data_IF_146204566009
#
_entry.id   IF_146204566009
#
_cell.length_a   1.000
_cell.length_b   1.000
_cell.length_c   1.000
_cell.angle_alpha   90.00
_cell.angle_beta   90.00
_cell.angle_gamma   90.00
#
_symmetry.space_group_name_H-M   'P 1'
#
loop_
_entity.id
_entity.type
_entity.pdbx_description
1 polymer ?
#
# COMPACT_ATOMS: atom_id res chain seq x y z
N UNK A 1 -4.93 -11.36 -27.39
CA UNK A 1 -5.34 -10.38 -25.82
C UNK A 1 -4.30 -10.97 -25.47
N UNK A 2 -3.46 -9.81 -24.80
CA UNK A 2 -2.39 -10.05 -23.96
C UNK A 2 -3.05 -9.96 -22.71
N UNK A 3 -2.56 -11.05 -22.02
CA UNK A 3 -3.44 -10.61 -20.74
C UNK A 3 -2.10 -9.32 -19.89
N UNK A 4 -2.63 -8.95 -19.28
CA UNK A 4 -1.50 -7.74 -18.38
C UNK A 4 -0.32 -8.62 -17.23
N UNK A 5 0.45 -8.46 -17.06
CA UNK A 5 1.03 -9.20 -15.96
C UNK A 5 0.50 -8.96 -15.07
N UNK A 6 -0.62 -9.70 -14.29
CA UNK A 6 -0.88 -9.96 -13.26
C UNK A 6 0.41 -10.09 -11.81
N UNK A 7 0.87 -8.55 -12.03
CA UNK A 7 1.65 -8.09 -10.64
C UNK A 7 0.81 -8.05 -9.42
N UNK A 8 0.18 -9.29 -8.91
CA UNK A 8 -0.30 -9.91 -7.90
C UNK A 8 0.55 -9.51 -6.85
N UNK A 9 0.58 -8.17 -6.65
CA UNK A 9 1.37 -8.18 -5.18
C UNK A 9 0.57 -9.18 -4.10
N UNK A 10 1.70 -9.89 -3.54
CA UNK A 10 1.15 -11.00 -2.27
C UNK A 10 0.96 -10.25 -1.24
N UNK A 11 -0.40 -9.00 -0.87
CA UNK A 11 -0.75 -8.99 -0.17
C UNK A 11 -1.55 -9.55 0.67
N UNK A 12 -1.13 -9.62 2.41
CA UNK A 12 -1.88 -10.75 3.25
C UNK A 12 -2.27 -9.61 4.60
N UNK A 13 -3.78 -9.75 4.26
CA UNK A 13 -4.39 -9.02 5.53
C UNK A 13 -3.80 -9.53 7.01
N UNK A 14 -3.44 -8.61 7.65
CA UNK A 14 -2.61 -9.51 9.26
C UNK A 14 -3.83 -9.02 10.47
N UNK A 15 -4.57 -8.06 9.83
CA UNK A 15 -5.64 -7.73 10.86
C UNK A 15 -6.43 -7.00 10.28
N UNK A 16 -7.73 -6.61 10.93
CA UNK A 16 -8.79 -6.49 10.29
C UNK A 16 -9.76 -5.80 11.44
N UNK A 17 -9.47 -4.21 11.85
CA UNK A 17 -10.70 -4.22 12.79
C UNK A 17 -11.76 -3.56 11.92
N UNK A 18 -13.13 -4.01 12.49
CA UNK A 18 -14.43 -3.83 11.41
C UNK A 18 -15.28 -2.63 12.49
N UNK A 19 -14.56 -2.51 13.49
CA UNK A 19 -15.80 -1.49 14.43
C UNK A 19 -15.00 -0.06 14.44
N UNK A 20 -13.91 -0.36 13.80
CA UNK A 20 -12.58 1.27 13.23
C UNK A 20 -12.38 1.20 11.69
N UNK A 21 -12.76 0.55 11.51
CA UNK A 21 -12.51 0.64 9.60
C UNK A 21 -11.11 0.37 9.64
N UNK A 22 -10.27 0.33 10.67
CA UNK A 22 -8.85 -0.15 10.60
C UNK A 22 -8.44 -1.55 9.47
N UNK A 23 -7.63 -1.42 8.85
CA UNK A 23 -6.81 -2.59 8.13
C UNK A 23 -5.10 -2.70 8.40
N UNK A 24 -4.55 -3.54 8.57
CA UNK A 24 -3.41 -3.80 8.74
C UNK A 24 -2.64 -5.08 7.92
N UNK A 25 -2.09 -4.91 6.63
CA UNK A 25 -1.43 -5.87 5.58
C UNK A 25 -0.34 -6.14 5.93
N UNK A 26 0.50 -6.94 5.30
CA UNK A 26 1.76 -7.31 5.10
C UNK A 26 1.56 -7.28 3.56
N UNK A 27 3.22 -6.88 2.94
CA UNK A 27 3.71 -7.24 1.83
C UNK A 27 5.12 -7.56 1.39
N UNK A 28 5.79 -7.93 0.30
CA UNK A 28 7.25 -8.61 0.30
C UNK A 28 7.78 -7.21 -0.25
N UNK A 29 8.93 -7.06 0.53
CA UNK A 29 9.76 -5.60 0.01
C UNK A 29 10.19 -5.58 -1.27
N UNK A 30 10.23 -7.22 -1.75
CA UNK A 30 10.53 -7.54 -3.40
C UNK A 30 9.80 -6.76 -4.47
N UNK A 31 8.66 -6.17 -3.83
CA UNK A 31 7.28 -6.07 -4.38
C UNK A 31 7.66 -4.29 -4.69
N UNK A 32 7.05 -3.44 -5.46
CA UNK A 32 7.02 -2.37 -5.24
C UNK A 32 5.77 -1.87 -4.49
N UNK A 33 5.93 -1.04 -3.39
CA UNK A 33 4.92 -0.52 -2.36
C UNK A 33 3.68 0.38 -3.24
N UNK A 34 3.89 0.66 -4.32
CA UNK A 34 3.27 1.83 -4.93
C UNK A 34 2.00 1.21 -5.39
N UNK A 35 2.20 -0.37 -5.82
CA UNK A 35 1.07 -1.46 -6.19
C UNK A 35 0.88 -2.18 -4.80
N UNK A 36 1.50 -2.78 -3.93
CA UNK A 36 0.95 -2.54 -2.86
C UNK A 36 -0.24 -2.14 -2.27
N UNK A 37 0.20 -0.32 -2.40
CA UNK A 37 -0.60 0.01 -1.48
C UNK A 37 -2.24 0.26 -2.14
N UNK A 38 -2.09 0.57 -3.64
CA UNK A 38 -2.90 0.03 -4.73
C UNK A 38 -3.99 -0.79 -4.38
N UNK A 39 -3.45 -1.98 -4.04
CA UNK A 39 -3.66 -3.62 -4.04
C UNK A 39 -4.66 -3.34 -2.77
N UNK A 40 -3.84 -2.88 -1.38
CA UNK A 40 -4.28 -3.19 -0.13
C UNK A 40 -5.34 -2.32 -0.26
N UNK A 41 -5.72 -1.33 -0.53
CA UNK A 41 -7.33 -0.50 -0.72
C UNK A 41 -7.98 -0.86 -1.60
N UNK A 42 -8.01 -1.65 -2.59
CA UNK A 42 -8.72 -2.38 -3.66
C UNK A 42 -9.05 -3.62 -2.93
N UNK A 43 -8.40 -4.12 -1.71
CA UNK A 43 -8.92 -5.35 -1.25
C UNK A 43 -9.68 -4.96 0.32
N UNK A 44 -9.25 -3.70 0.51
CA UNK A 44 -10.17 -3.39 1.56
C UNK A 44 -11.71 -2.67 1.05
N UNK A 45 -11.30 -2.12 0.02
CA UNK A 45 -12.88 -1.32 -0.60
C UNK A 45 -13.33 -2.35 -1.30
N UNK A 46 -12.83 -3.60 -2.15
CA UNK A 46 -13.58 -4.70 -2.31
C UNK A 46 -14.05 -4.29 -4.28
N UNK A 47 -12.68 -3.37 -4.46
CA UNK A 47 -12.74 -2.71 -5.73
C UNK A 47 -11.58 -3.01 -6.40
N UNK A 48 -11.45 -2.96 -8.03
CA UNK A 48 -10.49 -3.08 -8.87
C UNK A 48 -9.55 -2.04 -8.33
N UNK A 49 -8.23 -2.24 -8.68
CA UNK A 49 -6.80 -1.28 -8.33
C UNK A 49 -7.18 -0.18 -9.50
N UNK A 50 -7.41 -0.15 -10.40
CA UNK A 50 -7.79 0.67 -11.44
C UNK A 50 -8.81 1.49 -11.57
N UNK A 51 -9.98 0.99 -10.48
CA UNK A 51 -10.78 1.89 -10.77
C UNK A 51 -10.81 2.89 -9.55
N UNK A 52 -9.57 3.04 -8.63
CA UNK A 52 -9.02 3.47 -7.47
C UNK A 52 -8.43 5.15 -8.44
N UNK A 53 -8.78 6.07 -7.56
CA UNK A 53 -7.97 7.15 -8.05
C UNK A 53 -6.16 6.58 -7.89
N UNK A 54 -5.62 7.64 -9.21
CA UNK A 54 -4.32 7.27 -9.24
C UNK A 54 -3.38 7.96 -7.95
N UNK A 55 -2.51 6.76 -7.68
CA UNK A 55 -1.62 6.99 -6.28
C UNK A 55 -0.68 8.03 -6.60
N UNK A 56 -0.14 8.33 -7.51
CA UNK A 56 0.58 9.41 -8.50
C UNK A 56 -0.10 11.12 -8.05
N UNK A 57 -1.08 11.21 -7.69
CA UNK A 57 -1.76 12.52 -7.68
C UNK A 57 -1.77 12.29 -5.65
N UNK A 58 -1.71 11.45 -5.19
CA UNK A 58 -1.75 11.23 -3.88
C UNK A 58 -0.11 11.72 -3.01
N UNK A 59 0.48 10.76 -3.75
CA UNK A 59 2.11 10.87 -3.67
C UNK A 59 3.00 10.50 -4.82
N UNK A 60 4.38 10.85 -4.31
CA UNK A 60 4.97 10.76 -6.19
C UNK A 60 5.64 9.56 -5.90
N UNK A 61 5.39 8.60 -6.53
CA UNK A 61 5.27 7.04 -7.01
C UNK A 61 6.66 6.60 -7.14
N UNK A 62 7.94 7.67 -7.89
CA UNK A 62 8.75 7.27 -8.42
C UNK A 62 9.72 8.17 -7.01
N UNK A 63 9.23 8.75 -5.92
CA UNK A 63 9.82 9.45 -4.68
C UNK A 63 9.78 8.09 -4.17
N UNK A 64 9.08 7.68 -3.69
CA UNK A 64 8.88 6.29 -3.37
C UNK A 64 9.55 4.78 -3.26
N UNK A 65 9.32 4.29 -4.77
CA UNK A 65 9.97 3.43 -5.41
C UNK A 65 11.26 3.77 -4.94
N UNK A 66 12.06 4.90 -5.27
CA UNK A 66 13.41 5.03 -4.80
C UNK A 66 13.92 4.95 -3.68
N UNK A 67 13.12 5.49 -2.56
CA UNK A 67 12.95 5.67 -1.33
C UNK A 67 13.54 4.42 -0.43
N UNK A 68 12.35 3.15 -1.12
CA UNK A 68 12.28 1.87 -1.06
C UNK A 68 13.68 1.08 -1.49
N UNK A 69 14.21 1.73 -2.77
CA UNK A 69 15.51 0.96 -3.36
C UNK A 69 16.80 1.28 -1.94
N UNK A 70 16.85 2.53 -1.37
CA UNK A 70 17.68 2.63 -0.60
C UNK A 70 17.85 2.05 0.72
N UNK A 71 16.23 1.89 0.84
CA UNK A 71 16.53 1.20 2.46
C UNK A 71 16.72 -0.06 2.76
N UNK A 72 16.66 -0.67 1.64
CA UNK A 72 17.29 -2.23 1.74
C UNK A 72 18.76 -2.54 2.76
N UNK A 73 19.20 -1.48 3.00
CA UNK A 73 20.53 -1.45 3.58
C UNK A 73 21.02 -0.50 4.82
N UNK A 74 19.85 -0.55 5.65
CA UNK A 74 19.68 -0.26 7.06
C UNK A 74 18.58 0.63 7.89
N UNK A 75 17.82 0.91 7.23
CA UNK A 75 16.56 1.81 8.12
C UNK A 75 15.24 1.29 7.92
N UNK A 76 14.23 1.60 8.78
CA UNK A 76 13.12 1.32 9.22
C UNK A 76 12.56 2.96 8.45
N UNK A 77 11.94 2.83 7.70
CA UNK A 77 10.91 4.04 7.07
C UNK A 77 9.33 4.13 6.79
N UNK A 78 9.16 5.01 7.43
CA UNK A 78 7.74 5.17 7.81
C UNK A 78 7.32 6.34 6.91
N UNK A 79 6.21 6.04 5.59
CA UNK A 79 5.58 6.82 4.52
C UNK A 79 4.38 6.70 5.24
N UNK A 80 3.49 7.79 5.44
CA UNK A 80 2.04 8.22 5.94
C UNK A 80 1.28 9.40 5.12
N UNK A 81 0.41 8.76 4.29
CA UNK A 81 -0.24 9.82 2.71
C UNK A 81 -2.04 9.91 3.00
N UNK A 82 -2.98 10.38 2.96
CA UNK A 82 -4.12 9.83 2.45
C UNK A 82 -4.03 9.69 0.98
N UNK A 83 -4.80 8.41 0.74
CA UNK A 83 -5.46 8.17 -0.10
C UNK A 83 -6.62 7.33 -0.57
N UNK A 84 -7.42 7.63 -1.51
CA UNK A 84 -9.16 7.34 -1.56
C UNK A 84 -9.57 7.26 -0.17
N UNK A 85 -9.91 8.42 0.73
CA UNK A 85 -10.21 8.27 1.78
C UNK A 85 -9.37 7.74 3.01
N UNK A 86 -8.82 7.07 2.75
CA UNK A 86 -8.00 6.43 3.80
C UNK A 86 -6.50 6.90 4.15
N UNK A 87 -6.12 7.14 5.21
CA UNK A 87 -4.72 7.74 5.44
C UNK A 87 -4.00 5.79 5.93
N UNK A 88 -3.01 5.81 4.47
CA UNK A 88 -2.60 5.20 4.02
C UNK A 88 -0.77 5.30 5.03
N UNK A 89 -0.19 4.40 5.92
CA UNK A 89 0.96 4.27 6.16
C UNK A 89 1.53 3.15 6.05
N UNK A 90 2.95 3.44 5.22
CA UNK A 90 4.05 2.63 4.78
C UNK A 90 4.89 1.81 5.81
N UNK A 91 5.48 0.89 6.56
CA UNK A 91 6.29 0.47 7.42
C UNK A 91 7.50 -0.79 6.08
N UNK A 92 8.91 0.02 6.02
CA UNK A 92 9.64 -1.05 5.48
C UNK A 92 10.85 -0.14 6.59
N UNK A 93 10.84 -1.87 6.73
CA UNK A 93 11.88 -2.43 7.68
C UNK A 93 12.17 -4.02 7.58
N UNK A 94 12.23 -4.83 8.24
CA UNK A 94 12.56 -6.34 8.22
C UNK A 94 11.33 -7.04 6.68
N UNK A 95 10.08 -6.59 7.23
CA UNK A 95 9.10 -6.99 6.47
C UNK A 95 8.46 -5.17 5.97
N UNK A 96 7.72 -5.58 4.77
CA UNK A 96 6.57 -4.30 4.45
C UNK A 96 5.29 -4.79 5.17
N UNK A 97 4.91 -3.41 5.67
CA UNK A 97 3.41 -3.31 6.39
C UNK A 97 2.53 -2.21 5.97
N UNK A 98 1.04 -2.61 5.72
CA UNK A 98 0.49 -1.07 5.21
C UNK A 98 -0.59 -1.26 6.44
N UNK A 99 -0.90 -0.03 6.64
CA UNK A 99 -1.67 0.34 7.64
C UNK A 99 -2.55 1.36 7.31
N UNK A 100 -4.17 0.84 6.94
CA UNK A 100 -5.42 1.78 6.52
C UNK A 100 -6.01 2.27 7.56
N UNK A 101 -6.01 3.87 7.66
CA UNK A 101 -7.04 4.29 8.78
C UNK A 101 -8.23 5.23 7.79
N UNK A 102 -9.61 5.13 7.78
CA UNK A 102 -10.33 5.87 7.48
C UNK A 102 -10.30 6.85 8.11
N UNK A 103 -10.08 8.11 6.94
CA UNK A 103 -10.01 9.52 7.21
C UNK A 103 -11.08 10.40 7.80
N UNK A 104 -12.20 10.09 7.35
CA UNK A 104 -13.85 10.39 7.88
C UNK A 104 -14.00 9.41 9.13
N UNK A 105 -14.40 10.36 10.19
CA UNK A 105 -14.78 9.67 11.26
C UNK A 105 -15.79 10.89 11.65
#
# INVERSE_FOLDING_TARGET
MSTPPTHTTDVELLERDADEGTAVLSYDLADRPTVAVVDAVATVEGVDPISLEPLHDAVDTDALDRLVGHTRSNGDVRVTFAFAGYEVEIEIGSAGRIRLEPRDR
#
